data_IF_834517481528
#
_entry.id   IF_834517481528
#
_cell.length_a   1.000
_cell.length_b   1.000
_cell.length_c   1.000
_cell.angle_alpha   90.00
_cell.angle_beta   90.00
_cell.angle_gamma   90.00
#
_symmetry.space_group_name_H-M   'P 1'
#
loop_
_entity.id
_entity.type
_entity.pdbx_description
1 polymer ?
#
# COMPACT_ATOMS: atom_id res chain seq x y z
N UNK A 1 -7.63 -16.31 -6.31
CA UNK A 1 -6.54 -17.24 -6.90
C UNK A 1 -6.56 -17.94 -7.44
N UNK A 2 -7.39 -19.29 -7.50
CA UNK A 2 -7.80 -20.11 -8.03
C UNK A 2 -7.79 -20.27 -9.73
N UNK A 3 -8.31 -18.81 -9.61
CA UNK A 3 -8.73 -18.07 -11.43
C UNK A 3 -7.09 -17.36 -11.93
N UNK A 4 -6.62 -17.59 -11.20
CA UNK A 4 -5.24 -17.24 -11.51
C UNK A 4 -4.02 -18.53 -11.50
N UNK A 5 -4.82 -19.42 -11.33
CA UNK A 5 -3.55 -20.39 -10.81
C UNK A 5 -2.81 -20.06 -10.01
N UNK A 6 -2.84 -19.82 -8.43
CA UNK A 6 -2.20 -19.14 -7.84
C UNK A 6 -1.12 -18.08 -7.69
N UNK A 7 -0.92 -17.98 -8.58
CA UNK A 7 -0.14 -17.05 -9.41
C UNK A 7 -0.22 -16.09 -8.17
N UNK A 8 1.70 -15.66 -7.71
CA UNK A 8 1.48 -14.66 -6.72
C UNK A 8 1.51 -13.24 -7.41
N UNK A 9 1.94 -12.87 -8.83
CA UNK A 9 2.30 -11.98 -9.36
C UNK A 9 1.52 -11.91 -10.33
N UNK A 10 0.32 -10.90 -10.80
CA UNK A 10 -0.30 -10.48 -11.99
C UNK A 10 0.08 -9.05 -12.94
N UNK A 11 0.17 -9.50 -14.13
CA UNK A 11 0.60 -7.93 -15.08
C UNK A 11 -1.38 -7.49 -15.13
N UNK A 12 -0.94 -6.13 -15.07
CA UNK A 12 -2.18 -5.39 -15.58
C UNK A 12 -1.97 -4.40 -16.13
N UNK A 13 -3.20 -4.04 -16.65
CA UNK A 13 -2.75 -2.78 -18.01
C UNK A 13 -2.94 -1.77 -16.92
N UNK A 14 -1.89 -0.93 -17.87
CA UNK A 14 -1.31 0.52 -17.46
C UNK A 14 -2.42 1.66 -16.98
N UNK A 15 -3.69 1.38 -18.03
CA UNK A 15 -4.97 2.23 -17.77
C UNK A 15 -6.00 1.66 -16.50
N UNK A 16 -5.55 1.09 -15.27
CA UNK A 16 -5.90 1.19 -14.12
C UNK A 16 -5.29 2.42 -13.53
N UNK A 17 -4.13 3.22 -13.98
CA UNK A 17 -3.01 3.84 -13.25
C UNK A 17 -3.04 5.10 -14.00
N UNK A 18 -3.54 5.27 -15.02
CA UNK A 18 -3.79 6.46 -16.05
C UNK A 18 -4.42 6.66 -16.68
N UNK A 19 -5.28 7.65 -16.96
CA UNK A 19 -6.49 7.78 -18.26
C UNK A 19 -6.02 8.16 -19.23
N UNK A 20 -6.73 8.59 -20.28
CA UNK A 20 -6.35 8.65 -21.32
C UNK A 20 -5.38 9.91 -21.97
N UNK A 21 -5.25 10.72 -21.21
CA UNK A 21 -4.30 11.68 -21.32
C UNK A 21 -3.54 11.41 -20.36
N UNK A 22 -3.19 10.35 -19.92
CA UNK A 22 -1.84 9.98 -19.00
C UNK A 22 -1.73 10.82 -17.89
N UNK A 23 -2.83 11.47 -17.00
CA UNK A 23 -2.86 11.72 -16.14
C UNK A 23 -3.68 10.59 -15.14
N UNK A 24 -2.76 10.53 -13.89
CA UNK A 24 -3.32 9.39 -12.45
C UNK A 24 -4.63 9.47 -12.37
N UNK A 25 -5.06 7.86 -12.39
CA UNK A 25 -6.25 7.67 -12.14
C UNK A 25 -6.44 7.61 -10.88
N UNK A 26 -8.10 7.61 -10.13
CA UNK A 26 -8.53 7.49 -8.61
C UNK A 26 -9.22 6.15 -8.32
N UNK A 27 -9.29 5.39 -10.11
CA UNK A 27 -10.11 3.93 -9.75
C UNK A 27 -9.36 3.15 -9.16
N UNK A 28 -8.42 2.82 -8.41
CA UNK A 28 -7.02 1.66 -8.31
C UNK A 28 -6.48 1.93 -6.98
N UNK A 29 -6.32 1.01 -5.99
CA UNK A 29 -5.85 1.29 -5.04
C UNK A 29 -5.74 2.90 -4.34
N UNK A 30 -6.45 4.11 -4.39
CA UNK A 30 -6.45 5.27 -3.91
C UNK A 30 -7.25 4.97 -2.68
N UNK A 31 -7.40 5.95 -1.88
CA UNK A 31 -8.19 6.30 -0.70
C UNK A 31 -9.61 6.55 -0.92
N UNK A 32 -9.78 6.81 -2.25
CA UNK A 32 -11.03 7.59 -3.17
C UNK A 32 -11.76 6.33 -3.78
N UNK A 33 -10.79 5.32 -4.62
CA UNK A 33 -11.20 3.80 -4.82
C UNK A 33 -12.01 3.24 -3.79
N UNK A 34 -11.15 3.25 -2.09
CA UNK A 34 -11.10 2.15 -1.09
C UNK A 34 -12.72 2.49 -0.72
N UNK A 35 -13.24 3.82 -0.35
CA UNK A 35 -13.86 4.28 0.34
C UNK A 35 -15.31 4.84 -0.65
N UNK A 36 -15.50 4.54 -2.22
CA UNK A 36 -16.00 5.13 -2.84
C UNK A 36 -17.05 3.99 -2.62
N UNK A 37 -18.48 3.58 -2.81
CA UNK A 37 -19.55 3.07 -3.98
C UNK A 37 -19.24 2.79 -4.95
N UNK A 38 -18.19 2.70 -5.29
CA UNK A 38 -17.73 2.13 -7.18
C UNK A 38 -18.65 0.98 -6.93
N UNK A 39 -19.58 0.56 -7.29
CA UNK A 39 -20.49 -0.75 -7.64
C UNK A 39 -20.12 -0.74 -9.44
N UNK A 40 -19.81 0.29 -9.75
CA UNK A 40 -19.69 0.18 -11.48
C UNK A 40 -18.51 -1.07 -11.49
N UNK A 41 -19.21 -2.63 -11.35
CA UNK A 41 -18.52 -3.86 -11.78
C UNK A 41 -17.89 -3.47 -13.01
N UNK A 42 -16.97 -2.99 -13.11
CA UNK A 42 -15.67 -3.24 -14.05
C UNK A 42 -14.73 -4.38 -14.19
N UNK A 43 -15.15 -5.29 -15.19
CA UNK A 43 -13.38 -6.37 -15.54
C UNK A 43 -12.58 -5.72 -15.50
N UNK A 44 -11.05 -6.46 -15.31
CA UNK A 44 -10.07 -6.31 -15.90
C UNK A 44 -9.35 -6.93 -16.47
N UNK A 45 -8.69 -7.27 -17.72
CA UNK A 45 -7.87 -8.57 -17.79
C UNK A 45 -6.33 -8.34 -17.64
N UNK A 46 -6.18 -9.50 -16.55
CA UNK A 46 -4.83 -9.61 -16.05
C UNK A 46 -4.14 -10.69 -16.81
N UNK A 47 -3.13 -10.74 -16.76
CA UNK A 47 -2.11 -11.91 -16.69
C UNK A 47 -1.47 -12.74 -15.64
N UNK A 48 -1.29 -13.57 -15.30
CA UNK A 48 -0.74 -14.32 -14.19
C UNK A 48 0.83 -14.38 -14.67
N UNK A 49 1.79 -14.37 -13.60
CA UNK A 49 3.08 -14.50 -14.14
C UNK A 49 3.68 -15.54 -12.91
N UNK A 50 4.25 -16.48 -13.73
CA UNK A 50 4.68 -17.49 -13.63
C UNK A 50 6.08 -17.26 -14.20
N UNK A 51 7.32 -17.79 -13.00
CA UNK A 51 8.73 -17.78 -13.96
C UNK A 51 9.11 -16.98 -14.94
N UNK A 52 8.41 -15.52 -14.88
CA UNK A 52 8.82 -14.45 -15.38
C UNK A 52 8.01 -14.42 -16.86
N UNK A 53 7.37 -15.43 -16.87
CA UNK A 53 6.03 -15.44 -18.45
C UNK A 53 4.66 -15.00 -17.94
N UNK A 54 4.33 -14.56 -19.10
CA UNK A 54 2.90 -14.19 -18.84
C UNK A 54 1.94 -15.51 -19.14
N UNK A 55 1.49 -15.80 -18.43
CA UNK A 55 0.78 -16.78 -18.78
C UNK A 55 -1.14 -16.21 -19.36
N UNK A 56 -2.14 -17.17 -19.65
CA UNK A 56 -3.10 -16.91 -20.50
C UNK A 56 -3.76 -15.37 -19.42
N UNK A 57 -4.75 -14.60 -20.03
CA UNK A 57 -5.35 -13.62 -19.55
C UNK A 57 -6.30 -14.15 -18.72
N UNK A 58 -6.84 -13.39 -17.91
CA UNK A 58 -8.21 -14.03 -16.96
C UNK A 58 -8.65 -12.82 -16.79
N UNK A 59 -10.07 -12.22 -16.88
CA UNK A 59 -10.91 -11.54 -16.47
C UNK A 59 -11.21 -11.47 -15.22
N UNK A 60 -10.71 -10.55 -14.57
CA UNK A 60 -11.15 -10.42 -13.01
C UNK A 60 -11.88 -9.16 -12.66
N UNK A 61 -13.01 -8.63 -11.52
CA UNK A 61 -13.37 -7.68 -11.44
C UNK A 61 -12.25 -6.91 -10.74
N UNK A 62 -12.69 -5.52 -10.82
CA UNK A 62 -11.63 -4.65 -10.63
C UNK A 62 -11.57 -4.29 -8.64
N UNK A 63 -13.02 -4.58 -8.36
CA UNK A 63 -13.08 -4.92 -6.84
C UNK A 63 -12.21 -6.16 -6.11
N UNK A 64 -12.26 -7.45 -6.98
CA UNK A 64 -11.38 -8.56 -6.46
C UNK A 64 -10.51 -8.60 -6.44
N UNK A 65 -9.88 -7.70 -7.66
CA UNK A 65 -8.15 -7.79 -7.82
C UNK A 65 -7.16 -6.31 -6.83
N UNK A 66 -8.29 -5.12 -6.74
CA UNK A 66 -7.70 -4.21 -5.55
C UNK A 66 -7.51 -4.81 -4.04
N UNK A 67 -9.02 -5.53 -4.02
CA UNK A 67 -8.84 -6.44 -3.03
C UNK A 67 -7.66 -7.17 -2.45
N UNK A 68 -7.44 -7.98 -3.02
CA UNK A 68 -6.57 -9.03 -3.39
C UNK A 68 -4.71 -8.42 -3.51
N UNK A 69 -4.94 -6.88 -4.71
CA UNK A 69 -3.60 -7.00 -4.60
C UNK A 69 -2.85 -6.21 -2.97
N UNK A 70 -2.09 -7.02 -3.05
CA UNK A 70 -1.02 -6.47 -1.78
C UNK A 70 -0.22 -5.09 -1.66
N UNK A 71 0.49 -5.29 -3.60
CA UNK A 71 1.21 -4.14 -3.40
C UNK A 71 1.24 -4.05 -4.89
N UNK A 72 1.89 -2.83 -5.99
CA UNK A 72 1.82 -2.73 -6.80
C UNK A 72 3.39 -2.18 -7.05
N UNK A 73 3.77 -2.80 -7.49
CA UNK A 73 5.54 -2.28 -8.43
C UNK A 73 5.62 -2.08 -9.44
N UNK A 74 5.98 -0.31 -8.86
CA UNK A 74 6.59 0.32 -9.94
C UNK A 74 8.06 1.17 -10.01
N UNK A 75 8.65 0.70 -11.19
CA UNK A 75 9.84 0.49 -11.62
C UNK A 75 9.86 2.07 -12.23
N UNK A 76 11.12 2.78 -11.32
CA UNK A 76 11.32 4.64 -11.45
C UNK A 76 12.52 4.50 -12.52
N UNK A 77 12.61 5.33 -13.66
CA UNK A 77 14.02 5.33 -14.48
C UNK A 77 14.80 6.38 -13.74
N UNK A 78 14.66 7.39 -13.17
CA UNK A 78 15.65 8.04 -12.57
C UNK A 78 15.66 8.18 -10.73
N UNK A 79 15.58 7.46 -10.66
CA UNK A 79 15.62 7.33 -9.11
C UNK A 79 16.76 8.09 -8.43
N UNK A 80 16.53 9.07 -7.97
CA UNK A 80 17.16 10.25 -7.07
C UNK A 80 18.34 9.47 -6.30
N UNK A 81 17.88 7.92 -5.52
CA UNK A 81 18.38 7.54 -4.19
C UNK A 81 18.65 6.04 -4.87
N UNK A 82 20.02 6.02 -4.75
CA UNK A 82 20.74 4.67 -5.17
C UNK A 82 20.50 3.39 -4.22
N UNK A 83 20.12 2.33 -4.49
CA UNK A 83 19.87 1.29 -3.61
C UNK A 83 18.51 1.68 -2.52
N UNK A 84 18.19 2.12 -2.62
CA UNK A 84 16.71 2.28 -1.71
C UNK A 84 15.27 2.01 -2.50
N UNK A 85 14.62 0.76 -1.79
CA UNK A 85 13.06 0.57 -2.58
C UNK A 85 12.03 1.44 -1.32
N UNK A 86 11.82 2.10 -1.70
CA UNK A 86 10.49 3.07 -1.00
C UNK A 86 9.27 1.83 -1.39
N UNK A 87 8.23 2.37 0.00
CA UNK A 87 7.14 1.36 0.21
C UNK A 87 6.53 2.01 0.69
N UNK A 88 4.89 2.30 0.18
CA UNK A 88 3.99 2.99 0.67
C UNK A 88 3.15 2.38 1.40
N UNK A 89 3.02 2.19 2.64
CA UNK A 89 2.25 1.64 3.52
C UNK A 89 0.69 2.73 3.57
N UNK A 90 -0.30 2.13 3.13
CA UNK A 90 -1.45 2.84 3.71
C UNK A 90 -2.01 2.63 4.98
N UNK A 91 -2.24 4.13 5.50
CA UNK A 91 -3.06 4.03 6.95
C UNK A 91 -4.07 3.13 7.00
N UNK A 92 -4.46 2.33 8.09
CA UNK A 92 -5.88 1.90 8.10
C UNK A 92 -6.68 2.61 8.95
N UNK A 93 -8.17 3.01 8.61
CA UNK A 93 -9.03 4.45 8.76
C UNK A 93 -9.31 3.40 9.83
N UNK A 94 -10.51 4.63 10.91
CA UNK A 94 -10.73 3.90 12.12
C UNK A 94 -12.32 2.96 11.92
N UNK A 95 -12.78 3.38 10.80
CA UNK A 95 -13.93 2.64 10.31
C UNK A 95 -13.62 2.77 9.03
N UNK A 96 -14.20 1.67 8.34
CA UNK A 96 -14.02 1.44 6.61
C UNK A 96 -15.74 0.67 6.43
N UNK A 97 -16.34 1.20 5.34
CA UNK A 97 -17.97 0.38 5.11
C UNK A 97 -17.35 -1.12 5.18
N UNK A 98 -16.29 -1.39 4.12
CA UNK A 98 -15.95 -2.81 4.21
C UNK A 98 -15.00 -3.65 5.10
N UNK A 99 -15.54 -4.62 5.62
CA UNK A 99 -14.76 -5.17 6.77
C UNK A 99 -13.52 -6.00 6.29
N UNK A 100 -13.36 -6.26 5.04
CA UNK A 100 -12.13 -6.89 4.74
C UNK A 100 -11.01 -5.94 4.50
N UNK A 101 -11.60 -4.63 3.96
CA UNK A 101 -10.54 -3.80 3.63
C UNK A 101 -9.92 -3.26 4.71
N UNK A 102 -11.07 -3.03 5.92
CA UNK A 102 -10.22 -2.38 7.25
C UNK A 102 -9.13 -3.67 7.65
N UNK A 103 -9.55 -4.68 7.48
CA UNK A 103 -8.69 -5.94 7.84
C UNK A 103 -7.59 -5.72 7.25
N UNK A 104 -7.58 -5.87 6.02
CA UNK A 104 -6.37 -5.60 5.25
C UNK A 104 -5.06 -4.62 5.78
N UNK A 105 -5.67 -3.27 5.51
CA UNK A 105 -5.26 -2.22 5.92
C UNK A 105 -4.31 -1.84 6.76
N UNK A 106 -5.21 -3.02 8.29
CA UNK A 106 -4.96 -2.63 9.85
C UNK A 106 -3.75 -3.68 9.63
N UNK A 107 -3.92 -4.88 9.12
CA UNK A 107 -2.40 -6.02 8.75
C UNK A 107 -1.36 -5.56 7.98
N UNK A 108 -0.98 -4.86 7.01
CA UNK A 108 -0.24 -4.67 6.26
C UNK A 108 1.09 -4.22 6.83
N UNK A 109 1.55 -2.72 8.20
CA UNK A 109 2.68 -2.55 8.34
C UNK A 109 2.66 -3.46 9.18
N UNK A 110 1.94 -4.48 9.78
CA UNK A 110 2.45 -5.49 10.80
C UNK A 110 3.19 -6.75 9.66
N UNK A 111 2.38 -7.21 8.95
CA UNK A 111 3.00 -7.77 7.65
C UNK A 111 4.56 -7.19 6.88
N UNK A 112 4.94 -6.02 6.88
CA UNK A 112 6.15 -5.64 6.34
C UNK A 112 6.72 -5.75 7.23
N UNK A 113 6.25 -5.08 8.58
CA UNK A 113 7.43 -5.46 9.81
C UNK A 113 7.88 -7.01 10.22
N UNK A 114 7.33 -7.70 9.35
CA UNK A 114 7.61 -9.38 9.63
C UNK A 114 8.35 -9.53 8.62
N UNK A 115 8.37 -9.23 7.43
CA UNK A 115 8.55 -9.99 6.43
C UNK A 115 9.51 -9.21 5.39
N UNK A 116 9.46 -7.52 5.72
CA UNK A 116 10.62 -6.64 4.87
C UNK A 116 11.85 -6.21 5.69
N UNK A 117 11.01 -6.04 7.17
CA UNK A 117 12.00 -4.94 8.21
C UNK A 117 12.50 -3.87 7.74
N UNK A 118 11.61 -3.03 6.70
CA UNK A 118 11.82 -1.61 6.30
C UNK A 118 13.07 -0.82 7.78
N UNK A 119 14.19 -0.13 7.13
CA UNK A 119 15.26 0.49 7.80
C UNK A 119 14.41 1.48 8.28
N UNK A 120 14.07 1.94 7.62
CA UNK A 120 13.09 3.47 7.82
C UNK A 120 11.77 4.03 7.56
N UNK A 121 10.86 4.31 8.46
CA UNK A 121 9.67 4.51 8.61
C UNK A 121 9.69 5.56 8.20
N UNK A 122 8.68 5.88 6.81
CA UNK A 122 8.64 7.59 7.12
C UNK A 122 7.56 7.80 7.42
N UNK A 123 6.80 8.94 8.18
CA UNK A 123 5.55 8.79 8.56
C UNK A 123 4.80 10.78 8.58
N UNK A 124 4.32 10.60 7.22
CA UNK A 124 4.03 11.80 6.33
C UNK A 124 2.08 12.32 7.49
N UNK A 125 1.38 11.15 7.48
CA UNK A 125 0.16 11.90 8.14
C UNK A 125 -0.63 10.93 9.27
N UNK A 126 0.37 10.76 10.19
CA UNK A 126 -0.30 9.55 11.35
C UNK A 126 -1.59 9.58 12.16
N UNK A 127 -1.77 10.92 12.33
CA UNK A 127 -3.08 10.73 13.07
C UNK A 127 -3.84 12.03 12.26
N UNK A 128 -5.41 11.54 11.94
CA UNK A 128 -6.53 12.38 11.70
C UNK A 128 -7.53 13.02 12.46
N UNK A 129 -6.95 12.45 13.86
CA UNK A 129 -7.48 12.95 14.98
C UNK A 129 -6.84 13.07 16.04
N UNK A 130 -7.03 13.97 16.83
CA UNK A 130 -6.15 13.94 18.35
C UNK A 130 -6.43 12.63 19.70
N UNK A 131 -7.97 12.49 19.59
CA UNK A 131 -8.05 10.52 20.00
C UNK A 131 -7.22 9.57 19.57
N UNK A 132 -6.60 9.14 18.30
CA UNK A 132 -5.96 8.33 17.99
C UNK A 132 -4.85 7.92 17.84
N UNK A 133 -3.85 9.61 18.74
CA UNK A 133 -2.27 9.69 19.36
C UNK A 133 -1.81 8.04 20.34
N UNK A 134 -2.56 8.14 21.50
CA UNK A 134 -1.96 6.82 22.08
C UNK A 134 -1.87 5.66 21.71
N UNK A 135 -2.60 5.65 20.60
CA UNK A 135 -2.73 4.13 19.98
C UNK A 135 -2.03 4.12 18.56
N UNK A 136 -2.20 5.34 18.05
CA UNK A 136 -0.81 4.65 16.91
C UNK A 136 0.54 5.27 17.19
N UNK A 137 0.97 5.77 18.38
CA UNK A 137 2.19 5.86 19.36
C UNK A 137 2.91 4.78 19.64
N UNK A 138 1.85 4.18 20.16
CA UNK A 138 2.02 2.70 20.77
C UNK A 138 2.55 1.85 19.77
N UNK A 139 1.47 1.65 18.76
CA UNK A 139 2.06 0.85 17.54
C UNK A 139 3.36 0.95 16.66
N UNK A 140 3.63 2.54 17.05
CA UNK A 140 5.05 2.64 15.59
C UNK A 140 5.97 2.32 17.13
N UNK A 141 6.05 2.38 18.59
CA UNK A 141 6.66 2.26 19.12
C UNK A 141 6.77 1.13 19.73
N UNK A 142 6.41 -0.05 19.05
CA UNK A 142 6.30 -0.99 19.31
C UNK A 142 7.00 -1.97 17.68
N UNK A 143 6.55 -0.88 16.97
CA UNK A 143 7.18 -1.62 15.03
C UNK A 143 8.77 -0.82 15.72
N UNK A 144 9.02 -0.25 16.32
CA UNK A 144 11.04 0.81 16.71
C UNK A 144 11.39 -0.57 17.60
N UNK A 145 10.85 -0.64 18.46
CA UNK A 145 11.64 -2.02 19.64
C UNK A 145 11.83 -3.05 18.91
N UNK A 146 11.37 -3.36 18.23
CA UNK A 146 10.60 -5.04 16.78
C UNK A 146 11.74 -4.68 15.99
N UNK A 147 12.02 -3.54 15.34
CA UNK A 147 12.91 -3.72 14.05
C UNK A 147 14.25 -2.80 14.10
N UNK A 148 14.46 -1.96 14.98
CA UNK A 148 15.69 -1.22 15.14
C UNK A 148 16.72 -1.65 16.16
N UNK A 149 17.74 -1.59 15.67
CA UNK A 149 19.23 -1.92 16.67
C UNK A 149 18.83 -0.95 17.74
N UNK A 150 19.27 -1.70 19.24
CA UNK A 150 19.68 -0.96 20.65
C UNK A 150 20.44 -0.02 20.69
N UNK A 151 21.35 0.37 19.64
CA UNK A 151 22.46 1.48 19.61
C UNK A 151 22.30 2.53 19.52
N UNK A 152 22.96 3.46 20.79
CA UNK A 152 22.63 5.23 20.60
C UNK A 152 23.21 5.76 19.67
N UNK A 153 24.20 4.81 18.46
CA UNK A 153 24.75 5.42 17.12
C UNK A 153 23.95 5.84 16.04
N UNK A 154 22.25 4.77 15.77
CA UNK A 154 22.03 4.94 14.97
C UNK A 154 21.14 5.97 14.31
N UNK A 155 21.16 6.57 12.97
CA UNK A 155 20.16 7.23 12.83
C UNK A 155 18.83 7.08 12.88
N UNK A 156 17.34 7.92 13.28
CA UNK A 156 16.30 7.24 13.82
C UNK A 156 15.25 6.41 12.25
N UNK A 157 15.18 5.09 12.47
CA UNK A 157 14.35 4.66 11.81
C UNK A 157 12.63 4.88 11.99
N UNK A 158 12.22 5.69 12.78
CA UNK A 158 11.39 6.68 12.69
C UNK A 158 11.41 7.88 12.37
N UNK A 159 10.93 8.41 11.24
CA UNK A 159 11.04 10.03 10.84
C UNK A 159 9.49 10.42 10.71
N UNK A 160 9.06 11.56 11.24
CA UNK A 160 7.94 12.37 11.45
C UNK A 160 8.32 13.44 10.11
N UNK A 161 7.66 13.37 8.92
CA UNK A 161 7.69 14.42 7.98
C UNK A 161 6.74 15.39 8.38
N UNK A 162 6.90 17.14 8.40
CA UNK A 162 5.56 17.76 8.46
C UNK A 162 5.44 17.78 6.85
N UNK A 163 4.16 17.76 6.31
CA UNK A 163 3.69 17.95 5.13
C UNK A 163 3.17 19.38 5.20
N UNK A 164 3.05 20.11 3.82
CA UNK A 164 1.58 21.34 3.59
C UNK A 164 0.03 20.70 3.96
N UNK A 165 0.33 19.42 3.49
CA UNK A 165 -0.97 18.68 3.59
C UNK A 165 -1.26 17.99 5.34
N UNK A 166 -0.69 17.99 5.88
CA UNK A 166 -1.05 18.03 7.06
C UNK A 166 -1.66 18.53 8.39
N UNK A 167 -3.11 17.74 8.78
CA UNK A 167 -4.52 18.21 9.07
C UNK A 167 -3.86 18.58 10.21
N UNK A 168 -2.60 19.18 11.28
CA UNK A 168 -2.77 20.00 12.35
C UNK A 168 -2.23 20.82 11.89
N UNK A 169 -2.02 21.54 10.93
CA UNK A 169 -1.78 23.37 10.39
C UNK A 169 -3.23 23.79 9.58
#
# INVERSE_FOLDING_TARGET
MQQTGHAQELAAPLSLLVDHFGLPAESFLTQVALTGNNEAQSDVVVHPIENHQLLNAVSLSLSSLALLTRELVLTVEDAVLENVDLLDIPLAPDTHPHPLWQAKLGWMLEHYRQHLQPDVLLICNAVSTRAQTPTITRKLLGWVNDTQPVHDAALPGVVWAITPQDARF
#
